data_IF_051357668390
#
_entry.id   IF_051357668390
#
_cell.length_a   1.000
_cell.length_b   1.000
_cell.length_c   1.000
_cell.angle_alpha   90.00
_cell.angle_beta   90.00
_cell.angle_gamma   90.00
#
_symmetry.space_group_name_H-M   'P 1'
#
loop_
_entity.id
_entity.type
_entity.pdbx_description
1 polymer ?
#
# COMPACT_ATOMS: atom_id res chain seq x y z
N UNK A 1 -67.72 39.95 41.47
CA UNK A 1 -67.53 41.40 40.34
C UNK A 1 -66.50 42.36 40.75
N UNK A 2 -65.88 42.60 39.64
CA UNK A 2 -64.78 43.27 39.31
C UNK A 2 -64.47 44.65 40.57
N UNK A 3 -63.18 44.96 40.50
CA UNK A 3 -62.60 46.42 39.64
C UNK A 3 -61.35 46.04 40.60
N UNK A 4 -60.25 46.96 39.50
CA UNK A 4 -58.98 47.45 39.57
C UNK A 4 -58.40 47.74 40.85
N UNK A 5 -57.08 48.14 41.13
CA UNK A 5 -56.20 48.85 41.55
C UNK A 5 -55.09 49.12 41.15
N UNK A 6 -54.98 50.13 40.57
CA UNK A 6 -53.11 50.34 39.95
C UNK A 6 -52.60 50.76 40.88
N UNK A 7 -51.01 50.99 41.18
CA UNK A 7 -50.36 51.62 41.64
C UNK A 7 -48.88 52.08 40.84
N UNK A 8 -49.02 53.14 40.12
CA UNK A 8 -47.42 53.15 39.39
C UNK A 8 -46.23 53.88 40.45
N UNK A 9 -45.02 53.35 39.63
CA UNK A 9 -44.04 54.11 40.03
C UNK A 9 -42.91 53.92 39.36
N UNK A 10 -43.03 54.91 38.36
CA UNK A 10 -41.51 54.94 37.52
C UNK A 10 -40.32 56.31 38.02
N UNK A 11 -39.44 56.14 37.47
CA UNK A 11 -38.30 57.48 37.52
C UNK A 11 -37.58 57.38 38.38
N UNK A 12 -36.27 57.33 38.55
CA UNK A 12 -34.91 57.16 37.31
C UNK A 12 -33.28 56.70 37.84
N UNK A 13 -33.07 56.09 36.63
CA UNK A 13 -31.65 56.18 36.43
C UNK A 13 -30.40 56.01 37.45
N UNK A 14 -29.37 54.77 37.06
CA UNK A 14 -28.07 55.15 37.25
C UNK A 14 -27.64 54.73 35.70
N UNK A 15 -26.96 54.85 34.83
CA UNK A 15 -25.44 54.16 34.22
C UNK A 15 -24.86 53.66 34.83
N UNK A 16 -23.91 52.42 34.44
CA UNK A 16 -23.24 51.79 34.63
C UNK A 16 -22.67 50.33 33.67
N UNK A 17 -21.58 50.96 32.84
CA UNK A 17 -21.37 49.73 32.16
C UNK A 17 -21.71 47.96 31.49
N UNK A 18 -21.68 47.93 30.19
CA UNK A 18 -21.62 46.39 29.81
C UNK A 18 -20.74 45.22 30.43
N UNK A 19 -21.42 44.30 31.01
CA UNK A 19 -20.87 43.18 31.34
C UNK A 19 -21.68 42.15 30.38
N UNK A 20 -21.68 41.94 29.10
CA UNK A 20 -22.29 40.50 28.76
C UNK A 20 -21.63 39.32 29.31
N UNK A 21 -22.34 38.75 30.14
CA UNK A 21 -21.47 37.09 30.52
C UNK A 21 -22.20 36.30 29.45
N UNK A 22 -21.05 36.26 28.37
CA UNK A 22 -21.35 35.38 27.39
C UNK A 22 -20.58 34.00 28.42
N UNK A 23 -21.42 33.31 28.83
CA UNK A 23 -21.62 32.00 29.35
C UNK A 23 -20.86 30.97 28.13
N UNK A 24 -19.59 30.94 28.24
CA UNK A 24 -18.67 30.44 27.25
C UNK A 24 -19.14 28.68 27.44
N UNK A 25 -19.66 28.26 26.58
CA UNK A 25 -19.55 26.55 26.75
C UNK A 25 -18.02 26.77 25.81
N UNK A 26 -17.45 26.70 26.91
CA UNK A 26 -15.97 25.74 27.44
C UNK A 26 -16.48 24.14 26.98
N UNK A 27 -16.43 23.65 25.88
CA UNK A 27 -16.66 22.35 25.37
C UNK A 27 -15.13 21.83 25.96
N UNK A 28 -15.67 21.09 27.16
CA UNK A 28 -14.37 20.30 27.67
C UNK A 28 -13.95 19.42 26.57
N UNK A 29 -12.85 19.85 25.72
CA UNK A 29 -11.57 18.51 25.17
C UNK A 29 -11.54 17.50 26.27
N UNK A 30 -12.66 16.71 25.97
CA UNK A 30 -12.32 14.99 26.18
C UNK A 30 -11.20 14.91 25.80
N UNK A 31 -9.93 14.35 26.42
CA UNK A 31 -8.80 13.76 25.76
C UNK A 31 -9.49 12.95 24.79
N UNK A 32 -8.40 13.23 23.42
CA UNK A 32 -8.79 12.84 22.26
C UNK A 32 -7.67 11.75 22.92
N UNK A 33 -8.68 10.24 22.83
CA UNK A 33 -7.75 9.30 22.56
C UNK A 33 -6.89 9.38 21.47
N UNK A 34 -5.51 8.93 22.03
CA UNK A 34 -4.23 8.80 20.93
C UNK A 34 -4.74 8.05 19.44
N UNK A 35 -5.05 8.98 18.44
CA UNK A 35 -5.38 8.30 16.74
C UNK A 35 -4.57 7.65 16.85
N UNK A 36 -5.26 6.03 15.58
CA UNK A 36 -4.42 5.15 16.11
C UNK A 36 -3.27 5.37 14.76
N UNK A 37 -3.67 6.04 14.15
CA UNK A 37 -2.17 6.18 13.04
C UNK A 37 -0.81 6.91 14.64
N UNK A 38 -1.29 7.68 15.61
CA UNK A 38 -0.35 8.10 16.92
C UNK A 38 -0.05 7.24 17.07
N UNK A 39 -1.17 5.89 17.52
CA UNK A 39 -0.62 4.83 18.44
C UNK A 39 0.47 3.57 17.47
N UNK A 40 0.59 3.61 16.05
CA UNK A 40 0.81 2.75 15.53
C UNK A 40 2.55 3.32 15.38
N UNK A 41 2.50 4.80 14.95
CA UNK A 41 3.72 5.28 15.18
C UNK A 41 4.58 5.18 16.10
N UNK A 42 4.16 5.37 17.56
CA UNK A 42 4.51 5.23 19.00
C UNK A 42 5.19 3.61 19.02
N UNK A 43 4.16 2.69 18.22
CA UNK A 43 4.19 1.11 18.25
C UNK A 43 5.74 1.01 17.48
N UNK A 44 6.07 1.98 16.02
CA UNK A 44 6.86 1.33 14.83
C UNK A 44 8.28 2.22 15.67
N UNK A 45 8.12 3.21 16.42
CA UNK A 45 9.27 4.16 17.05
C UNK A 45 10.39 2.78 18.59
N UNK A 46 8.80 2.49 19.15
CA UNK A 46 9.38 1.45 20.79
C UNK A 46 9.79 0.32 19.88
N UNK A 47 11.41 0.91 21.07
CA UNK A 47 12.34 -0.83 20.90
C UNK A 47 12.91 -0.54 20.12
N UNK A 48 12.70 0.39 18.96
CA UNK A 48 13.85 0.40 17.87
C UNK A 48 14.79 1.58 17.62
N UNK A 49 16.16 1.44 17.74
CA UNK A 49 17.37 2.47 18.18
C UNK A 49 17.81 2.84 16.88
N UNK A 50 16.43 3.95 16.13
CA UNK A 50 16.78 4.18 15.22
C UNK A 50 17.08 5.72 15.15
N UNK A 51 17.89 6.96 14.46
CA UNK A 51 18.09 7.95 14.83
C UNK A 51 17.08 9.22 14.46
N UNK A 52 16.33 8.45 13.59
CA UNK A 52 15.13 9.12 13.45
C UNK A 52 13.45 9.25 13.72
N UNK A 53 12.85 10.04 14.01
CA UNK A 53 11.59 10.29 14.48
C UNK A 53 10.38 10.24 13.35
N UNK A 54 10.67 11.22 12.26
CA UNK A 54 10.18 11.38 11.27
C UNK A 54 10.38 11.22 10.20
N UNK A 55 9.55 10.78 8.96
CA UNK A 55 9.59 10.56 7.37
C UNK A 55 10.55 11.53 6.91
N UNK A 56 10.58 12.44 7.07
CA UNK A 56 11.78 13.65 6.59
C UNK A 56 13.21 12.91 6.89
N UNK A 57 13.38 13.17 8.51
CA UNK A 57 14.48 13.19 9.08
C UNK A 57 14.56 11.67 8.84
N UNK A 58 14.12 10.56 8.51
CA UNK A 58 14.86 9.22 8.30
C UNK A 58 15.02 9.59 6.93
N UNK A 59 14.40 10.01 5.81
CA UNK A 59 15.32 9.92 4.18
C UNK A 59 16.15 11.19 4.37
N UNK A 60 16.51 11.97 4.76
CA UNK A 60 17.81 13.06 5.02
C UNK A 60 19.15 11.68 5.05
N UNK A 61 18.72 11.00 6.75
CA UNK A 61 19.75 10.60 7.23
C UNK A 61 20.14 9.45 6.78
N UNK A 62 19.04 8.87 5.79
CA UNK A 62 18.97 7.43 4.83
C UNK A 62 19.93 7.82 3.57
N UNK A 63 19.86 8.75 2.79
CA UNK A 63 20.41 9.40 1.82
C UNK A 63 21.92 9.28 2.15
N UNK A 64 21.92 9.84 3.16
CA UNK A 64 23.28 11.04 3.50
C UNK A 64 24.00 9.18 3.99
N UNK A 65 23.63 8.31 4.75
CA UNK A 65 23.82 6.54 4.76
C UNK A 65 24.57 6.09 3.74
N UNK A 66 23.46 6.08 2.42
CA UNK A 66 23.89 5.91 1.02
C UNK A 66 24.81 6.33 0.53
N UNK A 67 24.74 7.77 0.53
CA UNK A 67 26.21 7.99 0.32
C UNK A 67 27.16 8.37 0.77
N UNK A 68 27.69 7.87 1.98
CA UNK A 68 28.51 7.15 2.50
C UNK A 68 28.96 5.72 2.51
N UNK A 69 28.07 4.87 1.48
CA UNK A 69 27.86 3.49 1.16
C UNK A 69 27.90 3.11 2.95
N UNK A 70 26.86 3.65 3.96
CA UNK A 70 26.88 3.05 4.83
C UNK A 70 25.35 1.95 4.76
N UNK A 71 25.13 1.00 3.77
CA UNK A 71 24.26 0.50 3.09
C UNK A 71 23.00 0.09 3.98
N UNK A 72 23.58 -0.84 4.88
CA UNK A 72 23.05 -1.51 5.88
C UNK A 72 22.08 -0.43 6.70
N UNK A 73 22.50 0.62 7.53
CA UNK A 73 22.37 1.91 8.00
C UNK A 73 21.05 2.35 6.93
N UNK A 74 21.51 2.76 5.56
CA UNK A 74 20.85 3.33 4.63
C UNK A 74 19.36 2.26 4.60
N UNK A 75 18.91 1.15 4.96
CA UNK A 75 18.08 0.09 4.21
C UNK A 75 17.54 0.12 5.59
N UNK A 76 17.94 0.51 7.11
CA UNK A 76 17.13 0.57 7.82
C UNK A 76 16.15 1.80 8.29
N UNK A 77 17.15 3.16 7.39
CA UNK A 77 16.67 4.52 7.43
C UNK A 77 15.29 4.52 6.69
N UNK A 78 15.50 3.52 5.06
CA UNK A 78 14.73 4.31 4.28
C UNK A 78 13.02 3.21 4.81
N UNK A 79 13.76 1.96 4.92
CA UNK A 79 12.43 1.06 5.64
C UNK A 79 11.43 1.88 6.77
N UNK A 80 12.62 2.79 7.40
CA UNK A 80 11.40 3.67 8.72
C UNK A 80 11.27 5.13 8.24
N UNK A 81 11.93 5.45 7.33
CA UNK A 81 11.43 6.02 6.31
C UNK A 81 10.12 5.73 5.52
N UNK A 82 9.30 4.85 5.11
CA UNK A 82 8.11 4.47 4.47
C UNK A 82 7.01 3.97 5.50
N UNK A 83 7.69 2.89 6.61
CA UNK A 83 6.28 2.94 7.63
C UNK A 83 6.31 4.22 8.39
N UNK A 84 6.77 5.51 8.96
CA UNK A 84 6.55 6.46 8.79
C UNK A 84 5.56 7.58 8.05
N UNK A 85 5.93 7.31 7.14
CA UNK A 85 5.19 7.95 5.60
C UNK A 85 3.68 7.01 5.72
N UNK A 86 3.63 6.02 5.94
CA UNK A 86 2.56 5.02 6.06
C UNK A 86 1.60 5.52 7.53
N UNK A 87 2.35 6.01 8.32
CA UNK A 87 1.40 6.60 9.61
C UNK A 87 1.04 8.16 9.45
N UNK A 88 1.88 8.60 8.46
CA UNK A 88 0.84 10.10 7.95
C UNK A 88 0.30 9.86 7.21
N UNK A 89 0.13 9.05 5.90
CA UNK A 89 -0.77 8.54 5.77
C UNK A 89 -2.05 8.46 6.11
N UNK A 90 -2.02 7.21 7.41
CA UNK A 90 -3.41 6.73 8.18
C UNK A 90 -3.79 8.15 8.88
N UNK A 91 -2.82 8.66 9.40
CA UNK A 91 -3.10 10.39 10.00
C UNK A 91 -3.73 11.11 8.96
N UNK A 92 -3.51 11.42 8.41
CA UNK A 92 -4.26 12.49 6.72
C UNK A 92 -5.60 12.05 6.93
N UNK A 93 -6.10 10.74 6.60
CA UNK A 93 -7.24 9.72 6.31
C UNK A 93 -8.13 9.96 7.77
N UNK A 94 -7.43 9.79 8.87
CA UNK A 94 -8.49 10.34 10.09
C UNK A 94 -8.91 11.56 10.32
N UNK A 95 -7.71 12.84 10.15
CA UNK A 95 -8.29 13.78 9.96
C UNK A 95 -8.83 14.55 8.84
N UNK A 96 -9.59 13.33 7.71
CA UNK A 96 -9.81 13.64 6.56
C UNK A 96 -9.45 15.57 5.47
N UNK A 97 -8.33 15.45 5.83
CA UNK A 97 -6.98 16.48 5.33
C UNK A 97 -6.65 16.07 3.72
N UNK A 98 -7.33 16.49 2.63
CA UNK A 98 -6.47 16.37 1.42
C UNK A 98 -5.29 16.69 1.01
N UNK A 99 -5.23 17.91 1.63
CA UNK A 99 -3.49 18.66 1.49
C UNK A 99 -2.40 17.54 2.20
N UNK A 100 -3.06 17.06 3.69
CA UNK A 100 -1.95 16.17 4.18
C UNK A 100 -2.04 14.63 3.69
N UNK A 101 -3.21 14.19 2.90
CA UNK A 101 -2.83 12.32 2.23
C UNK A 101 -1.75 13.18 0.89
N UNK A 102 -2.42 14.36 0.26
CA UNK A 102 -1.02 14.76 -0.86
C UNK A 102 -0.08 14.37 -0.43
N UNK A 103 0.84 14.91 0.77
CA UNK A 103 1.50 15.13 1.25
C UNK A 103 1.89 13.38 1.39
N UNK A 104 1.79 13.02 1.95
CA UNK A 104 1.37 11.55 2.42
C UNK A 104 1.50 10.37 1.24
N UNK A 105 1.06 10.46 0.40
CA UNK A 105 1.19 9.62 -1.29
C UNK A 105 2.46 10.05 -1.40
N UNK A 106 3.51 11.36 -1.54
CA UNK A 106 4.43 11.49 -1.99
C UNK A 106 5.31 11.25 -1.74
N UNK A 107 5.45 11.06 -0.19
CA UNK A 107 6.36 10.95 0.92
C UNK A 107 6.19 8.98 0.81
N UNK A 108 5.24 8.73 0.64
CA UNK A 108 5.44 6.94 0.36
C UNK A 108 5.95 6.70 -0.84
N UNK A 109 5.59 7.48 -2.11
CA UNK A 109 6.50 7.34 -3.22
C UNK A 109 7.88 7.46 -3.56
N UNK A 110 8.68 8.82 -2.69
CA UNK A 110 9.69 8.88 -2.72
C UNK A 110 10.55 7.69 -1.74
N UNK A 111 10.14 7.12 -0.93
CA UNK A 111 10.54 5.89 0.21
C UNK A 111 11.08 4.91 -0.93
N UNK A 112 10.34 4.56 -1.93
CA UNK A 112 10.24 3.81 -3.10
C UNK A 112 11.52 4.08 -4.00
N UNK A 113 11.55 5.78 -4.14
CA UNK A 113 12.49 6.10 -4.76
C UNK A 113 14.24 5.70 -3.79
N UNK A 114 13.84 6.20 -2.53
CA UNK A 114 15.25 6.03 -1.62
C UNK A 114 15.70 4.23 -1.61
N UNK A 115 14.65 3.45 -1.59
CA UNK A 115 14.52 1.64 -1.66
C UNK A 115 15.43 1.61 -2.93
N UNK A 116 14.38 1.86 -3.78
CA UNK A 116 15.61 1.73 -5.29
C UNK A 116 16.38 1.98 -5.06
N UNK A 117 16.78 3.65 -4.88
CA UNK A 117 18.47 4.09 -5.15
C UNK A 117 19.78 3.15 -4.39
N UNK A 118 19.11 2.48 -2.95
CA UNK A 118 19.65 1.12 -2.31
C UNK A 118 20.08 0.40 -2.74
N UNK A 119 19.05 0.02 -3.08
CA UNK A 119 18.75 -1.93 -4.06
C UNK A 119 20.21 -1.70 -5.17
N UNK A 120 19.71 -0.43 -5.83
CA UNK A 120 20.95 -0.26 -7.20
C UNK A 120 22.01 0.00 -6.80
N UNK A 121 22.73 0.49 -5.56
CA UNK A 121 24.35 0.52 -4.85
C UNK A 121 24.40 -1.20 -4.08
N UNK A 122 23.06 -1.87 -4.14
CA UNK A 122 23.55 -3.62 -4.16
C UNK A 122 24.01 -3.67 -5.42
N UNK A 123 23.68 -3.48 -6.28
CA UNK A 123 23.56 -4.13 -7.25
C UNK A 123 22.45 -4.90 -8.04
N UNK A 124 21.29 -4.79 -6.93
CA UNK A 124 20.34 -5.92 -7.74
C UNK A 124 19.40 -4.82 -8.56
N UNK A 125 19.66 -4.66 -9.19
CA UNK A 125 18.71 -4.39 -11.00
C UNK A 125 17.36 -4.56 -10.98
N UNK A 126 17.12 -5.65 -10.68
CA UNK A 126 15.86 -6.18 -10.40
C UNK A 126 14.77 -5.58 -9.57
N UNK A 127 15.46 -5.60 -8.24
CA UNK A 127 14.50 -5.38 -7.13
C UNK A 127 14.64 -3.39 -7.14
N UNK A 128 15.61 -2.92 -7.76
CA UNK A 128 15.49 -1.37 -7.98
C UNK A 128 14.33 -0.98 -8.65
N UNK A 129 14.58 -1.68 -10.54
CA UNK A 129 13.48 -1.00 -10.89
C UNK A 129 12.16 -1.55 -10.79
N UNK A 130 11.70 -2.75 -9.49
CA UNK A 130 10.57 -3.18 -9.00
C UNK A 130 10.13 -1.90 -8.20
N UNK A 131 11.21 -1.40 -7.17
CA UNK A 131 10.86 0.10 -6.55
C UNK A 131 10.58 1.25 -7.10
N UNK A 132 11.50 1.79 -7.96
CA UNK A 132 10.70 2.04 -8.64
C UNK A 132 9.70 2.67 -9.54
N UNK A 133 9.19 1.31 -10.12
CA UNK A 133 8.19 1.00 -10.73
C UNK A 133 6.78 0.98 -9.82
N UNK A 134 6.82 0.59 -9.03
CA UNK A 134 5.90 0.78 -7.69
C UNK A 134 5.92 2.60 -7.34
N UNK A 135 6.62 2.80 -7.36
CA UNK A 135 6.61 4.23 -7.54
C UNK A 135 5.83 5.58 -7.64
N UNK A 136 6.21 5.15 -9.94
CA UNK A 136 5.75 5.64 -10.54
C UNK A 136 3.82 4.78 -10.78
N UNK A 137 3.83 3.21 -10.92
CA UNK A 137 2.33 2.93 -10.53
C UNK A 137 1.34 3.69 -9.64
N UNK A 138 1.92 4.45 -8.22
CA UNK A 138 1.07 5.15 -7.72
C UNK A 138 0.07 5.99 -8.11
N UNK A 139 0.44 6.77 -9.06
CA UNK A 139 -0.04 8.07 -9.56
C UNK A 139 -0.95 7.72 -10.49
N UNK A 140 -1.21 6.74 -11.03
CA UNK A 140 -2.76 5.99 -11.87
C UNK A 140 -3.98 6.07 -10.57
N UNK A 141 -3.45 6.13 -9.81
CA UNK A 141 -4.77 6.29 -8.54
C UNK A 141 -4.93 7.54 -8.20
N UNK A 142 -4.57 8.86 -8.38
CA UNK A 142 -4.28 9.61 -7.98
C UNK A 142 -3.86 11.02 -9.55
N UNK A 143 -4.28 11.16 -10.40
CA UNK A 143 -4.18 11.90 -11.52
C UNK A 143 -4.13 13.12 -11.43
N UNK A 144 -3.43 13.95 -11.31
CA UNK A 144 -3.27 15.43 -10.80
C UNK A 144 -2.88 15.84 -9.56
N UNK A 145 -2.16 15.28 -9.09
CA UNK A 145 -1.44 15.13 -7.49
C UNK A 145 -0.58 15.93 -7.76
N UNK A 146 0.11 16.67 -7.73
CA UNK A 146 1.33 17.63 -7.79
C UNK A 146 2.53 17.35 -7.03
N UNK A 147 2.10 16.85 -6.04
CA UNK A 147 3.17 16.51 -4.60
C UNK A 147 3.91 14.67 -5.19
N UNK A 148 3.04 14.38 -5.84
CA UNK A 148 3.05 12.54 -6.16
C UNK A 148 3.53 12.85 -7.05
N UNK A 149 2.96 13.60 -8.33
CA UNK A 149 3.63 13.72 -9.96
C UNK A 149 5.21 13.98 -9.64
N UNK A 150 5.91 14.55 -8.64
CA UNK A 150 7.10 15.21 -8.50
C UNK A 150 7.95 13.51 -8.17
N UNK A 151 7.68 13.11 -7.20
CA UNK A 151 7.98 11.83 -6.64
C UNK A 151 8.40 11.05 -7.83
N UNK A 152 7.02 10.90 -8.37
CA UNK A 152 7.29 9.98 -9.66
C UNK A 152 7.88 10.46 -10.95
N UNK A 153 8.07 12.13 -11.09
CA UNK A 153 9.31 12.11 -11.89
C UNK A 153 10.22 11.91 -11.32
N UNK A 154 10.95 11.83 -10.23
CA UNK A 154 12.38 11.22 -10.15
C UNK A 154 12.05 9.35 -9.94
N UNK A 155 11.30 8.86 -9.80
CA UNK A 155 11.43 7.86 -10.26
C UNK A 155 11.71 7.57 -11.39
N UNK A 156 10.80 7.73 -12.74
CA UNK A 156 11.14 7.58 -13.84
C UNK A 156 12.44 8.04 -14.23
N UNK A 157 12.96 9.19 -14.05
CA UNK A 157 14.45 9.63 -14.15
C UNK A 157 15.15 8.33 -13.69
N UNK A 158 15.04 7.84 -12.78
CA UNK A 158 15.96 6.41 -11.96
C UNK A 158 15.71 5.16 -12.64
N UNK A 159 14.38 5.03 -13.28
CA UNK A 159 13.98 4.29 -13.94
C UNK A 159 14.79 4.26 -15.41
N UNK A 160 14.53 5.07 -16.06
CA UNK A 160 15.24 5.51 -17.16
C UNK A 160 16.66 5.13 -17.30
N UNK A 161 17.52 5.42 -16.37
CA UNK A 161 19.05 5.41 -16.02
C UNK A 161 19.05 3.97 -15.70
N UNK A 162 18.37 3.09 -15.68
CA UNK A 162 18.91 1.70 -15.27
C UNK A 162 18.00 0.62 -16.72
N UNK A 163 17.03 1.19 -17.45
CA UNK A 163 15.96 0.51 -18.46
C UNK A 163 16.38 -0.19 -19.17
N UNK A 164 17.48 -0.42 -19.44
CA UNK A 164 18.06 -1.43 -20.54
C UNK A 164 19.29 -2.44 -20.00
N UNK A 165 19.34 -2.07 -18.14
CA UNK A 165 20.26 -2.87 -18.13
C UNK A 165 20.13 -4.41 -17.45
N UNK A 166 20.71 -5.21 -17.46
CA UNK A 166 20.49 -6.78 -17.30
C UNK A 166 19.01 -7.06 -17.10
N UNK A 167 17.75 -6.43 -18.16
CA UNK A 167 16.79 -6.81 -18.28
C UNK A 167 16.47 -8.37 -17.97
N UNK A 168 15.58 -8.59 -17.74
CA UNK A 168 15.03 -10.29 -17.65
C UNK A 168 13.69 -10.22 -18.28
N UNK A 169 14.07 -11.04 -19.38
CA UNK A 169 12.48 -11.31 -20.38
C UNK A 169 12.02 -12.35 -20.22
N UNK A 170 10.66 -12.65 -19.83
CA UNK A 170 10.04 -13.57 -19.96
C UNK A 170 10.34 -14.56 -18.20
N UNK A 171 10.10 -15.58 -17.89
CA UNK A 171 10.39 -16.66 -16.75
C UNK A 171 11.37 -17.14 -16.41
N UNK A 172 12.62 -16.85 -15.35
CA UNK A 172 13.98 -17.22 -15.57
C UNK A 172 13.32 -19.03 -15.45
N UNK A 173 14.79 -19.55 -16.10
CA UNK A 173 14.94 -21.24 -15.52
C UNK A 173 15.01 -21.71 -13.95
N UNK A 174 15.00 -20.56 -13.48
CA UNK A 174 14.97 -21.05 -11.81
C UNK A 174 14.12 -20.25 -11.05
N UNK A 175 13.20 -19.84 -11.87
CA UNK A 175 12.09 -19.34 -11.40
C UNK A 175 11.79 -18.11 -11.17
N UNK A 176 10.58 -17.70 -10.74
CA UNK A 176 10.95 -15.91 -10.68
C UNK A 176 10.05 -15.59 -9.02
N UNK A 177 10.01 -14.52 -8.59
CA UNK A 177 9.38 -14.13 -7.47
C UNK A 177 8.99 -12.78 -7.97
N UNK A 178 7.52 -12.35 -8.17
CA UNK A 178 6.88 -10.91 -8.18
C UNK A 178 6.51 -10.27 -7.22
N UNK A 179 6.85 -9.24 -6.69
CA UNK A 179 5.64 -8.68 -5.92
C UNK A 179 5.32 -7.43 -5.78
N UNK A 180 4.08 -7.11 -5.35
CA UNK A 180 3.24 -6.45 -5.62
C UNK A 180 2.95 -5.78 -4.24
N UNK A 181 3.43 -4.11 -3.62
CA UNK A 181 3.78 -3.57 -2.26
C UNK A 181 2.01 -3.14 -2.34
N UNK A 182 1.66 -3.24 -0.45
CA UNK A 182 0.36 -3.06 -0.42
C UNK A 182 0.36 -1.36 0.33
N UNK A 183 0.23 -1.36 1.82
CA UNK A 183 0.65 -0.66 2.58
C UNK A 183 1.52 -0.51 3.95
N UNK A 184 2.02 -0.02 4.77
CA UNK A 184 2.60 -0.71 5.38
C UNK A 184 3.91 -1.30 6.04
N UNK A 185 4.76 -1.28 4.85
CA UNK A 185 5.87 -2.54 4.54
C UNK A 185 5.14 -3.70 4.35
N UNK A 186 3.76 -3.76 3.90
CA UNK A 186 3.40 -5.17 3.53
C UNK A 186 3.70 -5.78 2.04
N UNK A 187 3.40 -6.58 1.39
CA UNK A 187 3.62 -6.87 -0.09
C UNK A 187 2.82 -7.95 -0.15
N UNK A 188 2.16 -8.44 -1.44
CA UNK A 188 1.57 -9.92 -2.20
C UNK A 188 2.83 -10.02 -2.90
N UNK A 189 3.13 -11.57 -2.91
CA UNK A 189 4.15 -11.60 -3.72
C UNK A 189 3.30 -13.31 -4.60
N UNK A 190 3.86 -13.16 -5.61
CA UNK A 190 3.55 -14.86 -6.22
C UNK A 190 5.11 -14.94 -6.49
N UNK A 191 5.13 -16.51 -6.55
CA UNK A 191 6.34 -17.13 -7.18
C UNK A 191 5.99 -18.11 -8.46
N UNK A 192 6.72 -18.31 -9.35
CA UNK A 192 6.24 -19.06 -10.16
C UNK A 192 8.17 -19.96 -10.67
N UNK A 193 7.61 -21.50 -10.46
CA UNK A 193 8.76 -22.19 -10.12
C UNK A 193 8.16 -23.46 -11.29
N UNK A 194 9.64 -23.17 -12.16
CA UNK A 194 9.10 -24.31 -12.95
C UNK A 194 9.01 -25.72 -12.91
N UNK A 195 7.89 -26.54 -13.23
CA UNK A 195 7.83 -28.02 -12.73
C UNK A 195 8.79 -29.08 -12.86
N UNK A 196 9.76 -29.65 -12.67
CA UNK A 196 10.69 -30.96 -13.33
C UNK A 196 10.06 -31.74 -14.03
N UNK A 197 10.48 -32.28 -14.70
CA UNK A 197 9.44 -32.80 -15.73
C UNK A 197 8.44 -33.09 -16.90
N UNK A 198 7.69 -31.59 -16.53
CA UNK A 198 6.76 -30.73 -17.25
C UNK A 198 7.38 -29.59 -18.23
N UNK A 199 7.53 -29.55 -19.08
CA UNK A 199 7.99 -28.60 -20.40
C UNK A 199 7.00 -27.54 -20.30
N UNK A 200 7.56 -26.41 -19.83
CA UNK A 200 6.36 -25.40 -19.76
C UNK A 200 5.23 -25.41 -19.23
N UNK A 201 5.47 -25.93 -17.83
CA UNK A 201 4.71 -25.92 -17.19
C UNK A 201 5.06 -25.36 -15.64
N UNK A 202 4.38 -24.23 -14.97
CA UNK A 202 4.89 -23.67 -13.73
C UNK A 202 4.10 -24.01 -12.58
N UNK A 203 4.52 -23.78 -11.24
CA UNK A 203 3.91 -23.85 -10.21
C UNK A 203 3.79 -22.20 -9.68
N UNK A 204 2.53 -21.58 -9.80
CA UNK A 204 2.69 -20.61 -9.01
C UNK A 204 1.85 -20.66 -7.55
N UNK A 205 2.96 -19.91 -6.66
CA UNK A 205 2.69 -19.78 -5.39
C UNK A 205 2.46 -18.36 -5.17
N UNK A 206 0.93 -18.04 -4.86
CA UNK A 206 0.71 -16.44 -4.05
C UNK A 206 0.14 -16.34 -2.94
N UNK A 207 0.85 -15.53 -2.22
CA UNK A 207 0.67 -14.66 -0.78
C UNK A 207 0.00 -13.59 -1.06
N UNK A 208 -1.01 -13.34 -0.78
CA UNK A 208 -2.18 -12.40 -1.13
C UNK A 208 -2.37 -11.78 0.71
N UNK A 209 -2.48 -10.40 1.50
CA UNK A 209 -2.87 -9.96 2.26
C UNK A 209 -3.39 -8.28 2.25
N UNK A 210 -3.96 -7.87 3.05
CA UNK A 210 -4.56 -6.89 3.17
C UNK A 210 -4.37 -6.79 4.41
N UNK A 211 -3.40 -5.63 4.65
CA UNK A 211 -2.53 -5.30 6.21
C UNK A 211 -3.43 -4.11 6.30
N UNK A 212 -3.39 -3.90 7.69
CA UNK A 212 -4.56 -3.38 9.16
C UNK A 212 -3.96 -2.46 9.83
N UNK A 213 -4.07 -2.09 10.63
CA UNK A 213 -4.37 -1.44 12.28
C UNK A 213 -4.89 -1.48 12.91
N UNK A 214 -4.95 -2.32 14.45
CA UNK A 214 -5.68 -2.86 15.41
C UNK A 214 -6.39 -1.01 15.90
N UNK A 215 -7.59 -1.12 16.68
CA UNK A 215 -7.50 -0.39 17.95
C UNK A 215 -6.19 0.25 19.03
N UNK A 216 -5.21 -0.23 19.12
CA UNK A 216 -4.46 -0.78 19.76
C UNK A 216 -3.08 -0.47 19.56
N UNK A 217 -3.51 0.29 17.65
CA UNK A 217 -1.79 0.97 16.87
C UNK A 217 -1.31 -0.24 16.53
N UNK A 218 -1.53 -1.68 16.51
CA UNK A 218 -0.40 -2.79 16.19
C UNK A 218 -0.81 -3.19 14.72
N UNK A 219 -0.07 -3.63 14.20
CA UNK A 219 -0.10 -3.88 12.44
C UNK A 219 -0.90 -5.48 12.71
N UNK A 220 -1.68 -5.46 11.93
CA UNK A 220 -2.15 -6.63 11.61
C UNK A 220 -2.35 -7.10 10.30
N UNK A 221 -3.11 -8.24 9.52
CA UNK A 221 -3.48 -8.35 8.47
C UNK A 221 -4.20 -9.43 8.19
N UNK A 222 -5.72 -9.24 7.31
CA UNK A 222 -6.34 -10.58 6.99
C UNK A 222 -5.36 -11.11 5.52
N UNK A 223 -4.94 -12.42 5.46
CA UNK A 223 -4.04 -13.14 4.59
C UNK A 223 -5.10 -14.54 3.80
N UNK A 224 -4.59 -14.44 2.57
CA UNK A 224 -5.20 -15.43 1.57
C UNK A 224 -3.73 -15.99 1.18
N UNK A 225 -3.65 -17.24 0.64
CA UNK A 225 -2.64 -18.03 -0.51
C UNK A 225 -3.76 -18.92 -1.47
N UNK A 226 -2.59 -19.55 -2.65
CA UNK A 226 -2.97 -20.14 -3.44
C UNK A 226 -1.86 -20.92 -4.09
N UNK A 227 -1.75 -21.73 -4.60
CA UNK A 227 -1.12 -22.76 -5.17
C UNK A 227 -1.78 -23.44 -6.18
N UNK A 228 -1.00 -23.38 -7.61
CA UNK A 228 -1.30 -23.62 -9.03
C UNK A 228 -0.47 -24.24 -9.99
N UNK A 229 -0.92 -25.27 -10.41
CA UNK A 229 0.36 -26.20 -11.88
C UNK A 229 -0.63 -25.07 -13.25
N UNK A 230 0.42 -24.12 -13.84
CA UNK A 230 -0.21 -23.45 -14.82
C UNK A 230 0.62 -23.40 -16.11
N UNK A 231 0.15 -23.15 -17.04
CA UNK A 231 0.78 -22.87 -18.39
C UNK A 231 0.86 -21.39 -19.52
N UNK A 232 2.11 -20.95 -19.47
CA UNK A 232 1.14 -19.58 -20.08
C UNK A 232 1.23 -19.83 -21.53
N UNK A 233 0.13 -19.32 -22.12
CA UNK A 233 -0.85 -19.40 -23.59
C UNK A 233 -0.51 -17.67 -23.92
N UNK A 234 0.42 -17.29 -24.90
CA UNK A 234 0.33 -15.99 -25.56
C UNK A 234 0.53 -14.94 -23.68
N UNK A 235 1.97 -15.34 -23.25
CA UNK A 235 1.98 -14.60 -22.22
C UNK A 235 1.08 -14.63 -21.29
N UNK A 236 -0.18 -15.63 -21.06
CA UNK A 236 -1.12 -15.67 -20.16
C UNK A 236 -1.91 -16.82 -19.71
N UNK A 237 -2.14 -17.03 -18.28
CA UNK A 237 -2.28 -18.06 -17.60
C UNK A 237 -3.93 -17.63 -16.57
N UNK A 238 -4.56 -18.62 -16.72
CA UNK A 238 -5.74 -18.65 -16.19
C UNK A 238 -6.24 -19.70 -15.25
N UNK A 239 -6.78 -19.14 -13.73
CA UNK A 239 -6.75 -20.17 -13.20
C UNK A 239 -8.29 -19.83 -12.61
N UNK A 240 -9.05 -20.78 -11.89
CA UNK A 240 -10.57 -20.90 -11.73
C UNK A 240 -10.47 -21.46 -10.51
N UNK A 241 -10.83 -20.35 -9.24
CA UNK A 241 -10.33 -20.63 -8.58
C UNK A 241 -11.50 -21.27 -7.44
N UNK A 242 -12.77 -21.11 -7.82
CA UNK A 242 -13.81 -21.30 -7.49
C UNK A 242 -14.16 -22.26 -7.66
N UNK A 243 -13.62 -23.02 -8.31
CA UNK A 243 -14.14 -24.80 -9.04
C UNK A 243 -13.28 -25.42 -8.48
N UNK A 244 -12.61 -25.38 -7.41
CA UNK A 244 -11.70 -26.28 -6.41
C UNK A 244 -11.84 -26.41 -5.37
N UNK A 245 -11.69 -27.82 -4.98
CA UNK A 245 -12.02 -28.15 -3.42
C UNK A 245 -10.23 -28.63 -2.68
N UNK A 246 -10.59 -28.14 -1.65
CA UNK A 246 -9.03 -28.97 -1.11
C UNK A 246 -7.68 -27.78 -1.05
N UNK A 247 -6.70 -28.75 -0.16
CA UNK A 247 -5.89 -28.03 -0.11
C UNK A 247 -4.49 -27.99 -0.78
N UNK A 248 -4.64 -29.07 -2.20
CA UNK A 248 -3.60 -29.02 -3.17
C UNK A 248 -4.02 -28.20 -4.24
N UNK A 249 -2.89 -28.11 -5.05
CA UNK A 249 -2.30 -27.56 -6.23
C UNK A 249 -3.79 -27.26 -6.97
N UNK A 250 -4.06 -26.54 -7.52
CA UNK A 250 -5.08 -26.32 -8.74
C UNK A 250 -4.47 -27.14 -9.93
N UNK A 251 -5.06 -27.93 -10.45
CA UNK A 251 -4.67 -28.09 -12.01
C UNK A 251 -5.30 -27.00 -13.08
N UNK A 252 -4.39 -26.19 -13.37
CA UNK A 252 -4.87 -24.78 -14.56
C UNK A 252 -3.94 -24.89 -15.63
N UNK A 253 -3.38 -25.86 -16.49
CA UNK A 253 -2.92 -26.52 -17.39
C UNK A 253 -3.41 -26.07 -18.73
N UNK A 254 -4.71 -25.99 -18.73
CA UNK A 254 -5.68 -25.87 -20.03
C UNK A 254 -5.88 -24.54 -20.41
N UNK A 255 -5.78 -24.10 -21.53
CA UNK A 255 -6.07 -22.94 -22.00
C UNK A 255 -7.90 -22.56 -22.00
N UNK A 256 -8.07 -21.65 -21.12
CA UNK A 256 -9.58 -21.15 -21.04
C UNK A 256 -9.40 -19.64 -21.95
N UNK A 257 -10.07 -20.10 -23.19
CA UNK A 257 -10.11 -18.71 -24.01
C UNK A 257 -11.60 -17.81 -23.65
N UNK A 258 -12.86 -18.53 -23.48
CA UNK A 258 -13.25 -17.63 -22.96
C UNK A 258 -13.67 -17.45 -21.74
N UNK A 259 -13.96 -16.23 -21.28
CA UNK A 259 -13.86 -15.21 -19.93
C UNK A 259 -15.63 -15.09 -19.23
N UNK A 260 -16.59 -15.40 -20.02
CA UNK A 260 -17.92 -15.18 -20.15
C UNK A 260 -18.58 -16.17 -19.08
N UNK A 261 -17.97 -17.37 -18.67
CA UNK A 261 -18.52 -17.91 -17.57
C UNK A 261 -18.31 -17.20 -16.12
N UNK A 262 -17.11 -16.34 -16.05
CA UNK A 262 -16.59 -15.37 -15.05
C UNK A 262 -17.21 -14.44 -14.92
N UNK A 263 -16.75 -13.36 -16.04
CA UNK A 263 -17.05 -12.03 -15.89
C UNK A 263 -18.65 -11.64 -15.70
N UNK A 264 -18.57 -11.19 -14.39
CA UNK A 264 -19.66 -10.12 -14.12
C UNK A 264 -20.74 -11.60 -13.19
N UNK A 265 -19.98 -12.53 -12.72
CA UNK A 265 -20.88 -13.75 -11.86
C UNK A 265 -20.33 -13.60 -10.48
N UNK A 266 -21.00 -13.28 -9.50
CA UNK A 266 -20.57 -13.20 -8.11
C UNK A 266 -20.13 -14.26 -7.31
N UNK A 267 -20.94 -15.47 -7.94
CA UNK A 267 -20.20 -17.06 -7.38
C UNK A 267 -19.27 -17.86 -8.04
N UNK A 268 -18.40 -16.53 -8.80
CA UNK A 268 -16.97 -17.33 -9.60
C UNK A 268 -15.93 -16.10 -9.23
N UNK A 269 -14.61 -17.14 -9.22
CA UNK A 269 -12.96 -16.77 -9.23
C UNK A 269 -12.81 -17.13 -10.60
N UNK A 270 -12.12 -16.56 -11.04
CA UNK A 270 -11.20 -16.87 -12.03
C UNK A 270 -9.47 -15.48 -12.24
N UNK A 271 -8.72 -16.38 -11.33
CA UNK A 271 -7.43 -15.35 -11.74
C UNK A 271 -6.78 -15.45 -12.71
N UNK A 272 -6.23 -14.27 -13.70
CA UNK A 272 -5.61 -14.41 -14.77
C UNK A 272 -4.28 -13.68 -14.47
N UNK A 273 -3.42 -14.37 -14.52
CA UNK A 273 -1.91 -13.96 -15.05
C UNK A 273 -1.36 -13.86 -15.56
N UNK A 274 -0.88 -12.14 -16.05
CA UNK A 274 -0.49 -11.95 -17.53
C UNK A 274 0.66 -11.39 -17.42
N UNK A 275 1.98 -11.89 -18.21
CA UNK A 275 3.25 -11.54 -18.54
C UNK A 275 3.14 -10.23 -19.11
N UNK A 276 2.74 -8.97 -18.98
CA UNK A 276 2.55 -8.09 -19.46
C UNK A 276 3.21 -7.01 -20.04
N UNK A 277 4.71 -7.01 -19.82
CA UNK A 277 6.13 -6.47 -19.92
C UNK A 277 7.37 -7.69 -19.24
N UNK A 278 8.78 -6.93 -20.33
CA UNK A 278 9.36 -7.16 -18.98
C UNK A 278 9.48 -7.47 -18.03
N UNK A 279 9.62 -8.25 -16.63
CA UNK A 279 9.95 -7.85 -15.34
C UNK A 279 8.37 -7.99 -14.82
N UNK A 280 7.51 -8.01 -15.73
CA UNK A 280 5.84 -7.09 -15.08
C UNK A 280 5.04 -8.23 -15.27
N UNK A 281 4.35 -8.32 -13.92
CA UNK A 281 2.97 -9.84 -13.75
C UNK A 281 2.08 -8.59 -14.03
N UNK A 282 0.39 -8.34 -14.40
CA UNK A 282 -0.51 -8.09 -14.15
C UNK A 282 -1.38 -8.90 -13.36
N UNK A 283 -2.34 -9.44 -12.73
CA UNK A 283 -3.06 -9.85 -11.99
C UNK A 283 -4.32 -9.21 -11.74
N UNK A 284 -5.35 -10.22 -12.92
CA UNK A 284 -6.61 -9.64 -13.12
C UNK A 284 -7.47 -10.71 -12.43
N UNK A 285 -8.40 -10.28 -11.16
CA UNK A 285 -9.67 -11.33 -11.15
C UNK A 285 -10.94 -11.01 -11.82
N UNK A 286 -11.89 -12.50 -12.60
CA UNK A 286 -12.67 -12.15 -13.36
C UNK A 286 -13.62 -13.07 -12.41
N UNK A 287 -14.98 -12.22 -11.75
CA UNK A 287 -16.07 -12.68 -11.06
C UNK A 287 -15.70 -11.94 -10.01
N UNK A 288 -15.71 -12.76 -8.82
CA UNK A 288 -15.95 -11.83 -7.60
C UNK A 288 -14.57 -12.64 -6.97
N UNK A 289 -13.98 -11.32 -6.15
CA UNK A 289 -12.83 -11.47 -5.52
C UNK A 289 -13.21 -12.02 -3.72
N UNK A 290 -14.54 -12.08 -3.68
CA UNK A 290 -14.86 -12.99 -2.11
C UNK A 290 -14.59 -14.61 -2.46
N UNK A 291 -15.55 -15.12 -4.17
CA UNK A 291 -15.28 -16.60 -3.97
C UNK A 291 -13.81 -16.74 -4.26
N UNK A 292 -13.25 -15.85 -4.33
CA UNK A 292 -11.52 -16.35 -4.37
C UNK A 292 -10.88 -16.73 -3.20
N UNK A 293 -11.44 -16.66 -2.07
CA UNK A 293 -11.62 -17.89 -1.11
C UNK A 293 -10.78 -17.03 -0.05
N UNK A 294 -9.20 -15.42 -0.15
CA UNK A 294 -8.67 -15.17 0.15
C UNK A 294 -8.61 -14.36 1.29
N UNK A 295 -9.86 -14.09 1.85
CA UNK A 295 -10.05 -13.65 2.82
C UNK A 295 -10.70 -12.38 2.83
N UNK A 296 -10.72 -11.31 4.49
CA UNK A 296 -11.76 -10.11 4.29
C UNK A 296 -10.89 -9.01 3.30
N UNK A 297 -11.29 -8.34 2.44
CA UNK A 297 -10.58 -7.21 2.20
C UNK A 297 -9.25 -7.73 1.04
N UNK A 298 -9.15 -9.24 1.42
CA UNK A 298 -8.05 -9.68 0.25
C UNK A 298 -7.72 -9.51 -1.03
N UNK A 299 -6.70 -9.72 -1.98
CA UNK A 299 -7.03 -9.34 -3.73
C UNK A 299 -5.84 -9.62 -4.14
N UNK A 300 -5.66 -10.95 -5.20
CA UNK A 300 -4.53 -10.63 -5.67
C UNK A 300 -4.08 -9.72 -6.67
N UNK A 301 -5.63 -8.99 -7.17
CA UNK A 301 -5.20 -8.31 -8.75
C UNK A 301 -4.52 -7.03 -8.28
N UNK A 302 -3.79 -6.41 -9.31
CA UNK A 302 -2.59 -5.31 -9.33
C UNK A 302 -1.48 -5.92 -9.92
N UNK A 303 -0.31 -4.84 -10.22
CA UNK A 303 0.90 -5.10 -11.19
C UNK A 303 1.27 -5.96 -10.43
N UNK A 304 2.45 -6.69 -10.67
CA UNK A 304 3.74 -7.00 -9.34
C UNK A 304 4.22 -6.50 -10.55
N UNK A 305 6.53 -6.77 -10.15
CA UNK A 305 7.16 -6.54 -10.41
C UNK A 305 8.18 -7.32 -10.20
N UNK A 306 9.13 -8.00 -11.25
CA UNK A 306 10.38 -9.11 -10.85
C UNK A 306 11.01 -8.74 -9.55
N UNK A 307 11.52 -9.43 -8.51
CA UNK A 307 12.74 -8.84 -7.47
C UNK A 307 13.18 -10.06 -7.62
N UNK A 308 14.69 -10.51 -7.25
CA UNK A 308 15.64 -11.10 -7.10
C UNK A 308 16.23 -11.06 -5.60
N UNK A 309 15.32 -11.96 -4.87
CA UNK A 309 15.13 -11.96 -3.43
C UNK A 309 14.63 -12.92 -2.80
N UNK A 310 14.60 -13.96 -2.21
CA UNK A 310 13.99 -14.65 -1.29
C UNK A 310 13.53 -14.65 0.03
#
# INVERSE_FOLDING_TARGET
MNVKTVFATAVVVTWGACAALASGFVAAQTPRGDSRAELYRRNLLSGKDVPCRTNASCAALGVVALDAGRIKEAQTLVAMEGALAEATAMQADEENSPKASSSARARIAMAYVHQGDVQLKLGELPDARASYRTAVSRGDDYPGDALLGRAMAAARERLEAIAGKAVVHGVPPEGARFIHYVTFDAWNSIALKPVKGRHGVYRIDGDFMHPSVSEDGQPSASTGNMSAYVRFYDGVARVPVSEAGGDAPLEATAKIANLAPYDKHDDKCLLEFRLSAPETLDVLTHGSVLECGFGVNVSADGRYYLTTGS
#
